data_IF_414950333129
#
_entry.id   IF_414950333129
#
_cell.length_a   1.000
_cell.length_b   1.000
_cell.length_c   1.000
_cell.angle_alpha   90.00
_cell.angle_beta   90.00
_cell.angle_gamma   90.00
#
_symmetry.space_group_name_H-M   'P 1'
#
loop_
_entity.id
_entity.type
_entity.pdbx_description
1 polymer ?
#
# COMPACT_ATOMS: atom_id res chain seq x y z
N UNK A 1 -16.13 1.56 -13.37
CA UNK A 1 -14.81 1.42 -12.65
C UNK A 1 -13.23 2.24 -12.80
N UNK A 2 -12.62 3.07 -12.61
CA UNK A 2 -11.42 3.77 -13.30
C UNK A 2 -10.81 3.54 -12.33
N UNK A 3 -9.44 2.35 -12.42
CA UNK A 3 -7.99 2.34 -12.21
C UNK A 3 -7.00 3.20 -12.68
N UNK A 4 -6.14 3.80 -11.84
CA UNK A 4 -4.53 4.42 -12.10
C UNK A 4 -3.83 3.59 -11.49
N UNK A 5 -2.90 2.68 -11.97
CA UNK A 5 -2.10 1.89 -11.55
C UNK A 5 -0.66 3.09 -11.22
N UNK A 6 -0.34 3.09 -10.14
CA UNK A 6 0.66 4.61 -9.88
C UNK A 6 2.40 3.71 -9.93
N UNK A 7 2.51 2.59 -8.76
CA UNK A 7 3.63 1.45 -8.88
C UNK A 7 3.14 0.24 -9.56
N UNK A 8 4.18 -0.85 -9.51
CA UNK A 8 4.00 -1.96 -9.49
C UNK A 8 2.70 -3.01 -10.84
N UNK A 9 2.47 -3.84 -10.67
CA UNK A 9 1.49 -4.29 -10.91
C UNK A 9 0.30 -4.98 -10.71
N UNK A 10 -0.94 -4.86 -11.67
CA UNK A 10 -2.25 -4.98 -11.36
C UNK A 10 -3.00 -5.27 -12.42
N UNK A 11 -4.12 -6.29 -12.40
CA UNK A 11 -5.34 -6.06 -13.20
C UNK A 11 -4.93 -6.38 -14.76
N UNK A 12 -3.77 -6.99 -14.91
CA UNK A 12 -2.56 -7.22 -16.16
C UNK A 12 -1.91 -6.49 -16.63
N UNK A 13 -1.90 -5.31 -15.92
CA UNK A 13 -1.34 -3.71 -16.39
C UNK A 13 0.32 -3.61 -15.33
N UNK A 14 1.21 -2.95 -16.04
CA UNK A 14 2.11 -2.95 -15.26
C UNK A 14 2.51 -1.35 -15.34
N UNK A 15 2.97 -0.41 -14.22
CA UNK A 15 3.12 0.83 -14.21
C UNK A 15 4.80 0.98 -14.46
N UNK A 16 5.20 2.16 -15.32
CA UNK A 16 6.74 2.37 -15.82
C UNK A 16 7.86 2.56 -14.64
N UNK A 17 7.41 2.51 -13.20
CA UNK A 17 8.56 2.73 -12.55
C UNK A 17 9.09 1.14 -12.22
N UNK A 18 10.61 1.49 -12.26
CA UNK A 18 10.97 0.29 -11.46
C UNK A 18 10.76 -0.20 -9.98
N UNK A 19 10.20 -1.26 -10.17
CA UNK A 19 10.09 -2.17 -8.45
C UNK A 19 11.30 -2.62 -7.95
N UNK A 20 11.49 -3.26 -6.70
CA UNK A 20 12.53 -3.63 -6.30
C UNK A 20 11.95 -4.80 -5.37
N UNK A 21 10.64 -4.90 -5.34
CA UNK A 21 9.85 -6.29 -4.86
C UNK A 21 8.07 -6.02 -5.45
N UNK A 22 7.62 -7.10 -5.28
CA UNK A 22 6.09 -7.31 -5.89
C UNK A 22 5.53 -5.95 -5.08
N UNK A 23 4.82 -5.55 -5.84
CA UNK A 23 4.25 -4.14 -5.63
C UNK A 23 2.86 -4.10 -6.40
N UNK A 24 1.66 -3.68 -5.72
CA UNK A 24 0.85 -2.31 -6.40
C UNK A 24 0.26 -1.51 -5.94
N UNK A 25 0.21 -0.54 -6.46
CA UNK A 25 -0.30 0.90 -5.82
C UNK A 25 -1.45 1.52 -6.75
N UNK A 26 -2.23 2.13 -6.20
CA UNK A 26 -3.81 2.37 -7.56
C UNK A 26 -4.59 3.23 -6.85
N UNK A 27 -5.12 4.42 -7.16
CA UNK A 27 -6.16 5.26 -7.04
C UNK A 27 -7.04 4.61 -7.73
N UNK A 28 -8.47 4.24 -6.82
CA UNK A 28 -9.64 3.78 -7.92
C UNK A 28 -10.76 4.89 -7.15
N UNK A 29 -11.51 4.92 -8.57
CA UNK A 29 -12.85 5.27 -8.57
C UNK A 29 -13.68 4.37 -8.75
N UNK A 30 -14.94 4.07 -7.81
CA UNK A 30 -16.07 3.00 -8.02
C UNK A 30 -17.34 4.26 -8.48
N UNK A 31 -18.34 3.75 -9.18
CA UNK A 31 -19.48 4.53 -9.48
C UNK A 31 -20.64 4.15 -7.97
N UNK A 32 -21.38 4.54 -7.93
CA UNK A 32 -22.11 3.91 -7.36
C UNK A 32 -22.41 2.49 -7.36
N UNK A 33 -22.92 1.31 -6.04
CA UNK A 33 -22.94 0.26 -6.27
C UNK A 33 -21.83 -0.73 -7.53
N UNK A 34 -20.93 0.14 -7.62
CA UNK A 34 -19.83 -0.82 -8.87
C UNK A 34 -19.27 -1.62 -8.00
N UNK A 35 -18.49 -2.29 -8.39
CA UNK A 35 -17.68 -3.60 -7.93
C UNK A 35 -16.53 -3.72 -8.17
N UNK A 36 -15.35 -3.85 -7.14
CA UNK A 36 -14.14 -3.81 -7.68
C UNK A 36 -13.46 -5.72 -6.84
N UNK A 37 -12.76 -6.43 -7.81
CA UNK A 37 -12.01 -7.23 -7.11
C UNK A 37 -10.59 -6.66 -6.56
N UNK A 38 -10.11 -7.35 -5.53
CA UNK A 38 -8.92 -6.84 -5.45
C UNK A 38 -7.70 -8.20 -5.82
N UNK A 39 -6.69 -7.64 -6.11
CA UNK A 39 -5.50 -8.10 -6.58
C UNK A 39 -5.84 -9.24 -6.13
N UNK A 40 -4.93 -10.31 -6.25
CA UNK A 40 -4.67 -11.82 -5.68
C UNK A 40 -3.71 -12.41 -6.07
N UNK A 41 -2.52 -11.78 -7.13
CA UNK A 41 -1.17 -11.97 -6.98
C UNK A 41 -0.18 -11.41 -5.57
N UNK A 42 -0.86 -10.82 -4.71
CA UNK A 42 -0.04 -10.03 -3.79
C UNK A 42 -0.40 -10.76 -2.19
N UNK A 43 0.22 -10.77 -1.18
CA UNK A 43 0.38 -11.67 -0.43
C UNK A 43 -0.42 -10.71 0.73
N UNK A 44 0.30 -9.24 0.99
CA UNK A 44 0.00 -8.02 1.78
C UNK A 44 -1.17 -7.57 0.96
N UNK A 45 -2.08 -7.02 1.35
CA UNK A 45 -2.65 -6.26 1.02
C UNK A 45 -3.89 -5.28 1.85
N UNK A 46 -4.24 -3.79 1.54
CA UNK A 46 -4.76 -2.60 2.01
C UNK A 46 -5.54 -2.18 1.07
N UNK A 47 -6.72 -1.45 1.67
CA UNK A 47 -7.59 -0.15 0.98
C UNK A 47 -7.48 0.92 1.99
N UNK A 48 -7.19 1.97 1.85
CA UNK A 48 -7.62 3.45 1.87
C UNK A 48 -8.82 3.99 1.77
N UNK A 49 -9.64 4.43 2.42
CA UNK A 49 -10.94 4.97 1.36
C UNK A 49 -10.72 6.32 1.38
N UNK A 50 -10.61 6.91 0.73
CA UNK A 50 -10.22 8.46 0.71
C UNK A 50 -11.60 9.31 0.75
N UNK A 51 -12.46 8.85 0.15
CA UNK A 51 -14.02 9.60 0.01
C UNK A 51 -15.43 8.33 -0.60
N UNK A 52 -16.50 8.90 0.32
CA UNK A 52 -17.13 7.70 -0.05
C UNK A 52 -17.63 6.53 1.14
N UNK A 53 -18.12 5.24 1.02
CA UNK A 53 -18.40 4.02 1.29
C UNK A 53 -18.47 3.05 0.61
N UNK A 54 -17.66 1.99 1.43
CA UNK A 54 -17.90 0.93 0.57
C UNK A 54 -18.66 -0.82 1.62
N UNK A 55 -18.78 -1.66 0.64
CA UNK A 55 -19.19 -3.11 1.24
C UNK A 55 -18.38 -4.02 0.97
N UNK A 56 -17.45 -4.54 2.17
CA UNK A 56 -17.06 -5.84 2.03
C UNK A 56 -17.39 -6.74 3.04
N UNK A 57 -17.91 -8.21 2.21
CA UNK A 57 -18.52 -9.23 3.23
C UNK A 57 -19.53 -8.81 3.78
N UNK A 58 -20.62 -7.79 3.54
CA UNK A 58 -21.77 -7.74 4.34
C UNK A 58 -21.62 -6.39 5.28
N UNK A 59 -20.16 -6.56 5.11
CA UNK A 59 -20.04 -5.19 6.24
C UNK A 59 -19.55 -3.86 5.57
N UNK A 60 -20.25 -2.01 5.59
CA UNK A 60 -19.85 -1.18 5.13
C UNK A 60 -18.60 -0.73 6.41
N UNK A 61 -17.76 0.21 5.23
CA UNK A 61 -16.86 1.13 5.71
C UNK A 61 -16.73 2.21 4.83
N UNK A 62 -16.67 3.50 6.33
CA UNK A 62 -16.77 4.73 5.32
C UNK A 62 -15.38 5.46 5.57
N UNK A 63 -15.10 6.37 4.71
CA UNK A 63 -14.02 7.77 4.69
C UNK A 63 -14.26 8.59 6.10
N UNK A 64 -12.83 8.64 6.47
CA UNK A 64 -11.48 8.26 6.14
C UNK A 64 -10.89 7.15 7.12
N UNK A 65 -10.81 5.81 6.07
CA UNK A 65 -10.34 4.43 7.29
C UNK A 65 -9.65 3.51 6.45
N UNK A 66 -8.44 3.21 6.99
CA UNK A 66 -7.65 1.86 6.00
C UNK A 66 -8.44 0.32 7.05
N UNK A 67 -8.17 -0.35 6.18
CA UNK A 67 -8.62 -2.10 6.33
C UNK A 67 -6.98 -3.25 5.25
N UNK A 68 -6.12 -3.74 6.51
CA UNK A 68 -5.47 -4.68 5.87
C UNK A 68 -6.02 -6.11 5.81
N UNK A 69 -5.97 -6.64 5.13
CA UNK A 69 -6.64 -8.38 4.37
C UNK A 69 -5.54 -9.28 5.13
N UNK A 70 -6.22 -10.27 5.19
CA UNK A 70 -5.15 -11.52 5.57
C UNK A 70 -4.51 -12.27 4.15
N UNK A 71 -3.21 -12.90 3.95
CA UNK A 71 -2.99 -13.03 2.53
C UNK A 71 -3.88 -14.04 2.22
N UNK A 72 -4.40 -14.41 1.21
CA UNK A 72 -4.99 -15.26 0.46
C UNK A 72 -6.91 -15.20 0.65
N UNK A 73 -7.18 -14.04 1.05
CA UNK A 73 -8.47 -13.85 1.20
C UNK A 73 -8.78 -13.43 0.00
N UNK A 74 -10.56 -13.85 -0.91
CA UNK A 74 -10.51 -13.26 -2.03
C UNK A 74 -11.34 -11.82 -1.48
N UNK A 75 -11.07 -11.20 -1.88
CA UNK A 75 -11.91 -9.30 -1.56
C UNK A 75 -12.69 -8.70 -2.40
N UNK A 76 -13.77 -9.35 -2.96
CA UNK A 76 -14.26 -7.55 -3.29
C UNK A 76 -15.05 -6.87 -2.71
N UNK A 77 -14.71 -5.11 -3.21
CA UNK A 77 -15.31 -4.44 -2.79
C UNK A 77 -16.81 -3.95 -3.53
N UNK A 78 -17.42 -3.48 -2.62
CA UNK A 78 -18.73 -2.77 -3.60
C UNK A 78 -18.77 -1.14 -3.06
N UNK A 79 -18.58 -0.04 -3.56
CA UNK A 79 -19.06 1.12 -3.42
C UNK A 79 -20.38 1.54 -3.09
N UNK A 80 -20.64 2.33 -1.93
CA UNK A 80 -22.16 2.82 -1.50
C UNK A 80 -22.57 3.75 -2.92
N UNK A 81 -24.06 3.90 -2.03
CA UNK A 81 -24.99 4.57 -2.96
C UNK A 81 -24.90 6.02 -3.58
N UNK A 82 -23.42 6.55 -2.77
CA UNK A 82 -22.69 7.65 -3.27
C UNK A 82 -21.26 7.46 -4.71
N UNK A 83 -20.96 6.52 -4.44
CA UNK A 83 -19.44 5.50 -4.96
C UNK A 83 -18.60 5.63 -3.84
N UNK A 84 -17.21 5.81 -4.36
CA UNK A 84 -15.91 5.88 -3.65
C UNK A 84 -14.50 6.28 -4.20
N UNK A 85 -13.89 6.85 -3.97
CA UNK A 85 -12.34 7.19 -4.10
C UNK A 85 -11.92 6.00 -3.20
N UNK A 86 -11.07 4.98 -3.42
CA UNK A 86 -9.98 4.46 -2.71
C UNK A 86 -8.53 4.33 -3.19
N UNK A 87 -7.63 4.54 -2.27
CA UNK A 87 -5.98 3.98 -2.65
C UNK A 87 -5.85 2.31 -2.15
N UNK A 88 -5.89 1.48 -3.32
CA UNK A 88 -5.54 0.13 -3.04
C UNK A 88 -4.14 0.00 -3.23
N UNK A 89 -3.71 -0.94 -1.86
CA UNK A 89 -2.26 -1.18 -2.01
C UNK A 89 -1.92 -2.82 -1.52
N UNK A 90 -0.81 -3.12 -2.08
CA UNK A 90 -0.05 -4.39 -1.47
C UNK A 90 1.33 -4.90 -2.18
N UNK A 91 2.27 -5.72 -1.31
CA UNK A 91 3.38 -6.23 -1.82
C UNK A 91 3.74 -7.94 -1.69
N UNK A 92 5.24 -7.95 -1.35
CA UNK A 92 5.06 -9.07 -0.90
C UNK A 92 5.53 -8.64 0.23
N UNK A 93 5.71 -9.89 1.43
CA UNK A 93 6.00 -9.73 2.68
C UNK A 93 7.17 -9.62 2.92
N UNK A 94 7.74 -8.67 3.96
CA UNK A 94 8.91 -8.13 3.97
C UNK A 94 8.99 -9.76 4.84
N UNK A 95 10.66 -9.88 4.62
CA UNK A 95 11.85 -11.58 5.35
C UNK A 95 11.96 -11.45 6.53
N UNK A 96 11.38 -10.43 7.44
CA UNK A 96 11.88 -9.96 9.04
C UNK A 96 11.37 -8.48 9.06
N UNK A 97 11.42 -8.31 10.69
CA UNK A 97 11.26 -6.69 11.48
C UNK A 97 11.93 -5.81 10.16
N UNK A 98 11.20 -4.43 10.47
CA UNK A 98 11.94 -3.31 10.29
C UNK A 98 12.01 -2.16 11.18
N UNK A 99 13.28 -1.82 11.51
CA UNK A 99 13.05 -0.70 12.52
C UNK A 99 13.25 0.45 12.07
N UNK A 100 12.36 1.30 12.37
CA UNK A 100 11.83 2.79 12.07
C UNK A 100 12.32 3.96 12.90
N UNK A 101 13.21 4.16 12.86
CA UNK A 101 13.39 6.00 13.30
C UNK A 101 13.36 6.98 12.37
N UNK A 102 12.39 7.97 13.09
CA UNK A 102 12.21 9.18 12.18
C UNK A 102 12.08 8.78 10.38
N UNK A 103 13.25 9.52 10.29
CA UNK A 103 13.63 8.72 8.59
C UNK A 103 14.19 7.74 8.26
N UNK A 104 14.13 7.14 9.05
CA UNK A 104 15.63 6.26 8.69
C UNK A 104 14.77 4.87 8.65
N UNK A 105 14.79 3.78 7.90
CA UNK A 105 14.38 2.42 7.82
C UNK A 105 15.39 1.31 7.70
N UNK A 106 15.59 0.33 8.54
CA UNK A 106 16.48 -0.59 8.74
C UNK A 106 16.01 -2.07 9.11
N UNK A 107 16.88 -3.04 8.66
CA UNK A 107 17.00 -4.34 9.59
C UNK A 107 17.38 -4.53 10.46
N UNK A 108 18.38 -3.77 11.00
CA UNK A 108 18.81 -3.79 12.43
C UNK A 108 18.45 -2.26 13.01
N UNK A 109 18.76 -2.36 14.66
CA UNK A 109 19.04 -1.33 15.56
C UNK A 109 20.35 -0.94 15.07
N UNK A 110 21.52 -1.64 15.05
CA UNK A 110 22.78 -0.91 14.91
C UNK A 110 23.00 -0.46 13.97
N UNK A 111 22.26 -0.53 12.27
CA UNK A 111 22.40 0.83 11.02
C UNK A 111 21.56 1.95 11.54
N UNK A 112 20.72 1.34 12.55
CA UNK A 112 19.75 2.74 12.59
C UNK A 112 20.47 3.76 13.45
N UNK A 113 21.38 3.47 14.51
CA UNK A 113 22.68 4.04 15.76
C UNK A 113 23.85 4.63 14.45
N UNK A 114 24.17 4.16 13.76
CA UNK A 114 25.23 4.34 12.93
C UNK A 114 24.44 5.58 11.98
N UNK A 115 23.00 5.15 11.02
CA UNK A 115 23.08 6.32 10.37
C UNK A 115 22.71 7.67 11.10
N UNK A 116 21.97 7.48 12.74
CA UNK A 116 21.76 8.61 13.25
C UNK A 116 23.67 9.08 13.84
N UNK A 117 24.37 8.61 13.88
CA UNK A 117 25.99 9.27 13.98
C UNK A 117 26.54 9.96 12.71
N UNK A 118 26.44 9.09 11.56
CA UNK A 118 26.80 9.91 10.27
C UNK A 118 25.86 11.29 10.09
N UNK A 119 24.52 11.71 10.04
CA UNK A 119 23.56 12.39 9.92
C UNK A 119 24.12 13.01 10.67
N UNK A 120 24.31 13.16 12.36
CA UNK A 120 25.16 13.92 13.16
C UNK A 120 26.05 14.63 13.10
N UNK A 121 26.99 14.26 12.32
CA UNK A 121 28.23 14.56 11.80
C UNK A 121 28.17 15.23 10.66
N UNK A 122 27.28 15.36 9.31
CA UNK A 122 26.87 15.48 8.12
C UNK A 122 27.71 15.20 7.15
N UNK A 123 28.09 13.51 7.45
CA UNK A 123 28.53 12.77 6.59
C UNK A 123 28.14 12.46 5.31
N UNK A 124 27.47 13.09 4.39
CA UNK A 124 26.51 13.04 3.24
C UNK A 124 27.75 12.79 2.20
N UNK A 125 27.14 11.66 1.36
CA UNK A 125 27.89 10.94 0.22
C UNK A 125 29.45 10.10 0.57
N UNK A 126 29.47 10.21 1.51
CA UNK A 126 31.05 10.06 2.20
C UNK A 126 30.38 8.51 3.74
N UNK A 127 29.40 8.30 3.67
CA UNK A 127 29.24 7.12 5.07
C UNK A 127 27.96 6.36 4.16
N UNK A 128 27.10 5.90 5.01
CA UNK A 128 26.04 5.64 4.08
C UNK A 128 24.94 6.00 3.54
N UNK A 129 25.29 7.68 4.11
CA UNK A 129 24.88 8.60 3.07
C UNK A 129 25.54 9.07 2.22
#
# INVERSE_FOLDING_TARGET
VSVRLILGDAFGKRAPATMFSETFYADVRLEAAARLPMPDNHEDRGIYIVEGSISIAGRDFEAPQMMVFRPGDRITVAAGERGARLMILGGATLSGPRYIWWNFVASSKERIEEAKHEWRAQNWGKGRF
#
